data_IF_884138896184
#
_entry.id   IF_884138896184
#
_cell.length_a   1.000
_cell.length_b   1.000
_cell.length_c   1.000
_cell.angle_alpha   90.00
_cell.angle_beta   90.00
_cell.angle_gamma   90.00
#
_symmetry.space_group_name_H-M   'P 1'
#
loop_
_entity.id
_entity.type
_entity.pdbx_description
1 polymer ?
#
# COMPACT_ATOMS: atom_id res chain seq x y z
N UNK A 1 31.06 35.97 6.36
CA UNK A 1 31.07 34.60 7.18
C UNK A 1 29.41 33.80 7.89
N UNK A 2 28.81 34.80 8.27
CA UNK A 2 27.62 34.56 9.29
C UNK A 2 25.74 34.39 8.72
N UNK A 3 25.78 34.75 7.29
CA UNK A 3 24.41 35.49 7.24
C UNK A 3 23.55 34.38 6.24
N UNK A 4 24.75 33.17 5.61
CA UNK A 4 24.63 32.30 4.94
C UNK A 4 23.71 30.88 6.19
N UNK A 5 24.66 30.49 7.09
CA UNK A 5 24.33 30.02 8.34
C UNK A 5 22.91 30.02 8.66
N UNK A 6 22.28 31.42 9.18
CA UNK A 6 21.38 31.55 9.27
C UNK A 6 20.35 31.40 8.51
N UNK A 7 20.05 31.71 7.13
CA UNK A 7 20.03 31.11 6.22
C UNK A 7 19.11 29.92 5.67
N UNK A 8 20.48 28.95 5.87
CA UNK A 8 19.96 27.48 6.26
C UNK A 8 19.36 27.23 7.50
N UNK A 9 20.00 27.44 8.49
CA UNK A 9 19.01 27.21 9.39
C UNK A 9 17.43 27.47 9.90
N UNK A 10 17.00 29.19 9.18
CA UNK A 10 15.83 29.01 8.81
C UNK A 10 14.79 28.08 7.88
N UNK A 11 15.66 28.03 6.67
CA UNK A 11 14.84 27.19 5.44
C UNK A 11 14.48 25.53 6.29
N UNK A 12 15.47 25.07 7.09
CA UNK A 12 15.00 23.86 7.54
C UNK A 12 14.67 23.73 8.65
N UNK A 13 13.91 24.92 9.56
CA UNK A 13 13.07 25.24 10.36
C UNK A 13 11.78 25.08 10.05
N UNK A 14 11.61 25.43 8.84
CA UNK A 14 10.31 25.85 7.80
C UNK A 14 10.27 24.41 6.93
N UNK A 15 11.04 23.56 6.50
CA UNK A 15 10.87 22.21 6.21
C UNK A 15 10.23 21.75 7.18
N UNK A 16 10.94 21.78 8.74
CA UNK A 16 10.17 20.87 10.19
C UNK A 16 8.53 20.93 9.93
N UNK A 17 8.26 22.29 9.87
CA UNK A 17 7.21 22.81 10.54
C UNK A 17 5.68 22.19 8.80
N UNK A 18 6.13 21.90 8.03
CA UNK A 18 5.32 21.53 6.73
C UNK A 18 5.24 19.96 7.19
N UNK A 19 5.38 18.82 8.18
CA UNK A 19 5.36 17.84 8.13
C UNK A 19 3.61 17.50 9.02
N UNK A 20 2.59 17.19 8.36
CA UNK A 20 1.62 17.09 8.79
C UNK A 20 1.68 15.62 9.35
N UNK A 21 2.06 15.23 10.43
CA UNK A 21 2.12 14.09 11.15
C UNK A 21 0.40 13.46 11.70
N UNK A 22 -0.16 13.05 10.58
CA UNK A 22 -1.53 12.37 11.45
C UNK A 22 -0.96 11.29 12.59
N UNK A 23 -1.96 11.27 13.60
CA UNK A 23 -1.74 10.31 14.75
C UNK A 23 -3.45 10.25 14.84
N UNK A 24 -3.34 8.88 14.51
CA UNK A 24 -4.94 8.29 14.24
C UNK A 24 -5.27 7.76 15.62
N UNK A 25 -5.99 8.31 16.34
CA UNK A 25 -6.40 7.58 18.05
C UNK A 25 -7.74 6.79 17.48
N UNK A 26 -7.22 5.17 17.91
CA UNK A 26 -8.52 4.70 17.98
C UNK A 26 -9.35 4.21 19.35
N UNK A 27 -10.62 4.43 19.24
CA UNK A 27 -11.45 4.39 20.51
C UNK A 27 -12.42 3.33 20.33
N UNK A 28 -12.38 2.94 21.19
CA UNK A 28 -13.51 1.73 21.61
C UNK A 28 -14.33 2.33 21.92
N UNK A 29 -15.50 2.25 21.16
CA UNK A 29 -17.04 3.00 21.44
C UNK A 29 -17.66 1.90 21.47
N UNK A 30 -18.39 0.84 22.90
CA UNK A 30 -18.83 -0.61 22.24
C UNK A 30 -20.41 -0.31 22.82
N UNK A 31 -21.34 -0.53 22.00
CA UNK A 31 -22.83 -0.04 22.44
C UNK A 31 -23.39 -1.12 24.18
N UNK A 32 -22.53 -2.30 24.03
CA UNK A 32 -22.58 -3.03 25.19
C UNK A 32 -21.23 -3.48 25.77
N UNK A 33 -20.93 -3.37 26.83
CA UNK A 33 -19.05 -3.44 27.12
C UNK A 33 -18.92 -4.59 28.72
N UNK A 34 -20.02 -5.14 29.03
CA UNK A 34 -20.65 -6.12 30.02
C UNK A 34 -19.76 -7.61 29.91
N UNK A 35 -19.07 -7.88 28.30
CA UNK A 35 -18.11 -8.56 28.32
C UNK A 35 -16.78 -8.53 27.20
N UNK A 36 -16.10 -7.02 27.75
CA UNK A 36 -15.42 -6.55 26.44
C UNK A 36 -14.20 -7.78 27.01
N UNK A 37 -13.37 -7.69 25.69
CA UNK A 37 -12.43 -9.05 26.10
C UNK A 37 -10.91 -7.94 26.55
N UNK A 38 -9.90 -8.01 26.97
CA UNK A 38 -8.94 -6.91 27.06
C UNK A 38 -8.42 -7.64 25.58
N UNK A 39 -7.10 -6.72 25.51
CA UNK A 39 -6.60 -6.49 24.06
C UNK A 39 -5.13 -7.55 23.84
N UNK A 40 -5.10 -8.32 25.29
CA UNK A 40 -4.32 -9.51 25.74
C UNK A 40 -4.80 -10.22 26.22
N UNK A 41 -4.53 -11.70 25.51
CA UNK A 41 -5.32 -12.80 25.38
C UNK A 41 -4.00 -13.84 25.36
N UNK A 42 -4.10 -14.87 25.79
CA UNK A 42 -3.46 -16.17 26.46
C UNK A 42 -3.72 -17.38 24.89
N UNK A 43 -2.65 -17.66 24.65
CA UNK A 43 -2.69 -18.71 23.51
C UNK A 43 -1.73 -19.45 23.72
N UNK A 44 -2.08 -20.95 24.12
CA UNK A 44 -1.71 -22.30 25.05
C UNK A 44 -0.60 -21.38 25.63
N UNK A 45 0.61 -21.62 25.68
CA UNK A 45 1.82 -21.17 26.03
C UNK A 45 2.48 -19.70 25.85
N UNK A 46 1.99 -18.97 24.97
CA UNK A 46 2.00 -17.33 24.69
C UNK A 46 1.25 -16.38 24.96
N UNK A 47 1.22 -15.19 24.98
CA UNK A 47 0.95 -14.45 25.49
C UNK A 47 0.95 -13.31 24.22
N UNK A 48 -0.54 -13.25 23.06
CA UNK A 48 -0.69 -12.77 22.40
C UNK A 48 -1.32 -10.71 22.24
N UNK A 49 -0.85 -9.67 21.73
CA UNK A 49 -1.86 -9.01 21.78
C UNK A 49 -2.03 -8.26 20.59
N UNK A 50 -3.07 -7.30 20.54
CA UNK A 50 -3.86 -6.96 19.73
C UNK A 50 -2.39 -5.46 19.09
N UNK A 51 -1.91 -5.65 17.86
CA UNK A 51 -0.83 -4.45 17.56
C UNK A 51 -1.86 -3.46 16.91
N UNK A 52 -1.76 -2.82 18.10
CA UNK A 52 -2.52 -1.15 17.66
C UNK A 52 -2.00 -0.15 17.19
N UNK A 53 -1.05 0.11 17.28
CA UNK A 53 0.67 0.72 17.07
C UNK A 53 0.78 0.24 15.38
N UNK A 54 0.17 -0.75 15.10
CA UNK A 54 0.85 -1.38 13.43
C UNK A 54 -0.45 -0.49 12.86
N UNK A 55 -1.49 -1.05 13.51
CA UNK A 55 -3.21 -0.21 12.81
C UNK A 55 -2.91 0.90 12.55
N UNK A 56 -2.92 1.63 13.65
CA UNK A 56 -2.49 2.98 14.09
C UNK A 56 -1.59 3.59 12.99
N UNK A 57 -0.12 3.29 12.96
CA UNK A 57 0.88 3.64 11.74
C UNK A 57 0.19 3.35 10.47
N UNK A 58 -0.16 2.39 9.89
CA UNK A 58 -1.23 1.92 8.70
C UNK A 58 -1.94 3.14 8.47
N UNK A 59 -3.30 3.47 9.23
CA UNK A 59 -4.40 4.46 9.17
C UNK A 59 -3.61 5.77 8.75
N UNK A 60 -2.49 6.13 9.20
CA UNK A 60 -1.61 7.34 9.25
C UNK A 60 -1.08 7.57 7.54
N UNK A 61 -0.61 6.01 7.61
CA UNK A 61 -0.11 6.23 5.82
C UNK A 61 -1.03 6.40 4.76
N UNK A 62 -2.50 5.52 5.73
CA UNK A 62 -3.91 5.59 4.72
C UNK A 62 -4.21 7.26 4.47
N UNK A 63 -4.15 7.90 5.38
CA UNK A 63 -4.49 8.98 5.65
C UNK A 63 -3.45 10.11 4.58
N UNK A 64 -2.67 10.18 5.11
CA UNK A 64 -1.52 11.07 4.17
C UNK A 64 -1.54 10.53 2.34
N UNK A 65 -1.73 9.41 2.47
CA UNK A 65 -2.04 9.23 0.70
C UNK A 65 -3.13 9.42 0.52
N UNK A 66 -4.32 9.39 0.80
CA UNK A 66 -5.71 9.97 0.72
C UNK A 66 -5.48 11.74 0.45
N UNK A 67 -4.71 11.89 1.16
CA UNK A 67 -4.70 13.73 1.53
C UNK A 67 -3.62 14.23 -0.40
N UNK A 68 -2.73 13.13 -0.20
CA UNK A 68 -1.90 13.48 -1.59
C UNK A 68 -2.51 12.77 -2.93
N UNK A 69 -3.82 12.61 -3.31
CA UNK A 69 -4.05 12.32 -4.03
C UNK A 69 -5.31 11.86 -4.63
N UNK A 70 -5.99 12.59 -5.31
CA UNK A 70 -7.70 13.12 -5.30
C UNK A 70 -8.51 12.15 -6.29
N UNK A 71 -7.87 10.92 -6.66
CA UNK A 71 -8.25 9.77 -7.13
C UNK A 71 -7.95 8.36 -6.69
N UNK A 72 -8.91 7.86 -6.19
CA UNK A 72 -8.57 6.24 -5.76
C UNK A 72 -9.69 5.72 -6.34
N UNK A 73 -8.79 4.20 -6.87
CA UNK A 73 -9.28 2.76 -7.36
C UNK A 73 -9.06 1.36 -6.30
N UNK A 74 -9.82 0.32 -6.42
CA UNK A 74 -9.39 -1.01 -5.76
C UNK A 74 -8.76 -1.56 -7.13
N UNK A 75 -7.81 -2.26 -7.37
CA UNK A 75 -7.47 -3.26 -8.52
C UNK A 75 -8.17 -4.35 -8.20
N UNK A 76 -8.82 -4.73 -9.35
CA UNK A 76 -9.68 -5.84 -9.52
C UNK A 76 -9.39 -6.99 -10.21
N UNK A 77 -9.43 -8.08 -10.29
CA UNK A 77 -8.90 -8.88 -11.20
C UNK A 77 -9.84 -10.35 -10.72
N UNK A 78 -10.70 -10.21 -11.90
CA UNK A 78 -11.97 -11.39 -12.25
C UNK A 78 -11.46 -12.55 -12.93
N UNK A 79 -10.58 -13.59 -12.37
CA UNK A 79 -9.44 -14.69 -12.66
C UNK A 79 -10.73 -15.36 -13.57
N UNK A 80 -11.74 -14.60 -13.79
CA UNK A 80 -12.86 -15.45 -14.76
C UNK A 80 -12.84 -14.80 -16.19
N UNK A 81 -12.99 -13.79 -16.02
CA UNK A 81 -13.25 -12.10 -17.11
C UNK A 81 -11.89 -12.23 -18.09
N UNK A 82 -10.81 -11.89 -17.37
CA UNK A 82 -9.48 -11.07 -17.96
C UNK A 82 -8.46 -12.78 -18.14
N UNK A 83 -8.50 -14.02 -17.88
CA UNK A 83 -7.63 -14.91 -18.38
C UNK A 83 -6.59 -15.26 -17.08
N UNK A 84 -5.29 -15.64 -17.77
CA UNK A 84 -4.47 -15.66 -16.77
C UNK A 84 -3.37 -14.68 -17.62
N UNK A 85 -2.57 -14.08 -16.28
CA UNK A 85 -2.14 -12.81 -16.66
C UNK A 85 -0.58 -13.11 -16.85
N UNK A 86 0.03 -12.15 -18.34
CA UNK A 86 1.44 -12.50 -18.21
C UNK A 86 1.84 -12.61 -17.54
N UNK A 87 3.76 -13.67 -17.86
CA UNK A 87 4.75 -13.73 -17.18
C UNK A 87 5.43 -12.25 -16.39
N UNK A 88 5.72 -11.82 -14.94
CA UNK A 88 6.23 -10.87 -14.57
C UNK A 88 7.88 -11.01 -14.84
N UNK A 89 8.63 -10.18 -14.85
CA UNK A 89 10.01 -9.52 -15.55
C UNK A 89 10.86 -10.95 -14.18
N UNK A 90 10.48 -11.12 -12.97
CA UNK A 90 11.09 -11.80 -12.10
C UNK A 90 10.14 -12.74 -11.50
N UNK A 91 10.08 -13.83 -11.87
CA UNK A 91 9.14 -15.08 -10.64
C UNK A 91 9.86 -16.06 -10.50
N UNK A 92 8.84 -16.32 -8.84
CA UNK A 92 9.43 -17.85 -8.55
C UNK A 92 8.33 -18.51 -8.33
N UNK A 93 8.21 -19.80 -8.98
CA UNK A 93 7.33 -21.39 -8.91
C UNK A 93 7.71 -22.19 -7.21
N UNK A 94 6.63 -22.27 -7.03
CA UNK A 94 6.64 -22.71 -5.94
C UNK A 94 6.34 -24.14 -5.68
N UNK A 95 6.55 -25.18 -4.69
CA UNK A 95 6.51 -26.42 -4.70
C UNK A 95 4.96 -26.77 -5.23
N UNK A 96 3.86 -26.01 -5.62
CA UNK A 96 2.71 -26.06 -6.44
C UNK A 96 2.54 -25.83 -7.28
N UNK A 97 3.37 -25.41 -7.81
CA UNK A 97 3.69 -24.91 -9.50
C UNK A 97 2.91 -23.54 -9.95
N UNK A 98 2.56 -22.99 -8.34
CA UNK A 98 2.01 -21.44 -8.08
C UNK A 98 3.13 -20.34 -8.78
N UNK A 99 3.05 -19.72 -9.88
CA UNK A 99 4.21 -18.35 -10.20
C UNK A 99 2.95 -17.59 -9.14
N UNK A 100 4.61 -17.07 -8.58
CA UNK A 100 4.72 -15.86 -8.06
C UNK A 100 5.87 -14.69 -8.02
N UNK A 101 5.49 -13.71 -8.47
CA UNK A 101 6.36 -12.66 -8.51
C UNK A 101 7.66 -12.28 -7.65
N UNK A 102 8.47 -11.19 -7.74
CA UNK A 102 9.37 -10.94 -6.57
C UNK A 102 9.04 -10.69 -5.47
N UNK A 103 7.58 -10.11 -5.41
CA UNK A 103 7.35 -9.82 -4.01
C UNK A 103 6.15 -10.59 -3.36
N UNK A 104 5.90 -11.94 -3.91
CA UNK A 104 5.25 -13.09 -3.56
C UNK A 104 3.60 -12.85 -3.63
N UNK A 105 3.19 -12.45 -4.59
CA UNK A 105 2.34 -12.03 -5.42
C UNK A 105 1.61 -13.15 -6.43
N UNK A 106 0.63 -13.76 -6.05
CA UNK A 106 0.55 -14.99 -7.01
C UNK A 106 0.13 -14.84 -8.47
N UNK A 107 0.44 -15.21 -9.42
CA UNK A 107 0.01 -14.65 -10.97
C UNK A 107 -1.33 -14.55 -11.27
N UNK A 108 -1.94 -16.27 -10.39
CA UNK A 108 -3.61 -16.17 -10.58
C UNK A 108 -4.61 -15.45 -10.20
N UNK A 109 -4.31 -14.56 -9.02
CA UNK A 109 -4.56 -13.85 -8.56
C UNK A 109 -4.41 -12.02 -8.75
N UNK A 110 -3.26 -12.52 -9.81
CA UNK A 110 -2.58 -11.03 -9.80
C UNK A 110 -2.91 -9.95 -10.60
N UNK A 111 -2.58 -8.85 -10.19
CA UNK A 111 -3.02 -7.91 -12.06
C UNK A 111 -1.49 -7.31 -12.32
N UNK A 112 -1.56 -7.69 -13.66
CA UNK A 112 -0.47 -7.28 -14.56
C UNK A 112 -0.04 -5.47 -14.18
N UNK A 113 1.30 -5.58 -13.49
CA UNK A 113 1.64 -3.69 -13.34
C UNK A 113 2.72 -3.55 -14.13
N UNK A 114 2.82 -2.84 -14.88
CA UNK A 114 4.08 -2.22 -15.87
C UNK A 114 4.49 -1.43 -15.76
N UNK A 115 5.79 -0.78 -16.08
CA UNK A 115 6.77 0.33 -16.20
C UNK A 115 6.08 1.43 -17.00
N UNK A 116 6.21 2.36 -16.16
CA UNK A 116 5.96 3.42 -17.30
C UNK A 116 6.95 3.61 -18.39
N UNK A 117 6.43 3.01 -19.96
CA UNK A 117 7.45 2.74 -20.94
C UNK A 117 7.52 1.90 -21.55
N UNK A 118 7.35 0.79 -20.95
CA UNK A 118 7.63 -0.69 -21.42
C UNK A 118 6.49 -1.18 -20.93
N UNK A 119 5.52 -2.02 -21.76
CA UNK A 119 4.30 -2.31 -21.82
C UNK A 119 4.38 -3.82 -22.13
N UNK A 120 5.91 -4.46 -22.35
CA UNK A 120 5.96 -5.93 -23.20
C UNK A 120 5.73 -7.15 -22.40
N UNK A 121 6.52 -6.41 -21.25
CA UNK A 121 6.52 -7.66 -19.87
C UNK A 121 6.04 -6.65 -18.27
N UNK A 122 5.50 -7.40 -17.62
CA UNK A 122 4.70 -6.78 -16.44
C UNK A 122 6.60 -6.79 -15.70
N UNK A 123 6.21 -5.89 -14.81
CA UNK A 123 7.05 -5.75 -13.76
C UNK A 123 7.16 -6.63 -12.04
N UNK A 124 5.67 -6.59 -11.57
CA UNK A 124 5.73 -7.32 -10.84
C UNK A 124 3.89 -7.46 -11.07
N UNK A 125 2.97 -8.14 -9.68
CA UNK A 125 1.57 -8.15 -10.03
C UNK A 125 0.85 -7.35 -8.52
N UNK A 126 0.08 -6.31 -9.16
CA UNK A 126 -0.96 -5.90 -7.80
C UNK A 126 -1.54 -7.06 -7.24
N UNK A 127 -2.09 -6.68 -6.20
CA UNK A 127 -3.26 -8.07 -5.54
C UNK A 127 -4.30 -7.46 -5.80
N UNK A 128 -5.06 -8.26 -5.80
CA UNK A 128 -6.54 -8.33 -5.92
C UNK A 128 -7.29 -7.82 -5.05
N UNK A 129 -7.77 -6.62 -4.97
CA UNK A 129 -8.40 -5.79 -3.73
C UNK A 129 -7.44 -4.76 -3.29
N UNK A 130 -6.07 -4.43 -3.92
CA UNK A 130 -5.19 -3.51 -3.24
C UNK A 130 -5.82 -1.68 -3.69
N UNK A 131 -5.94 -1.36 -2.80
CA UNK A 131 -6.44 0.04 -3.25
C UNK A 131 -5.06 0.89 -3.37
N UNK A 132 -5.40 1.86 -4.37
CA UNK A 132 -4.76 2.46 -5.47
C UNK A 132 -5.46 3.80 -5.71
N UNK A 133 -4.17 4.67 -5.68
CA UNK A 133 -4.23 5.86 -6.03
C UNK A 133 -4.03 6.29 -7.85
N UNK A 134 -5.19 6.78 -8.61
CA UNK A 134 -5.29 7.05 -10.31
C UNK A 134 -4.78 8.51 -10.21
N UNK A 135 -3.14 8.14 -10.91
CA UNK A 135 -2.50 9.51 -11.25
C UNK A 135 -2.73 9.94 -12.82
N UNK A 136 -3.16 9.15 -13.17
CA UNK A 136 -3.50 9.51 -14.81
C UNK A 136 -4.32 8.31 -15.48
N UNK A 137 -5.39 8.85 -16.38
CA UNK A 137 -5.88 8.34 -17.08
C UNK A 137 -5.40 8.85 -18.69
N UNK A 138 -5.29 7.09 -19.22
CA UNK A 138 -4.79 7.30 -20.53
C UNK A 138 -5.56 6.43 -21.37
N UNK A 139 -5.73 6.89 -22.81
CA UNK A 139 -6.72 5.50 -23.53
C UNK A 139 -6.10 4.44 -23.46
N UNK A 140 -6.80 3.17 -22.35
CA UNK A 140 -6.19 2.23 -22.42
C UNK A 140 -5.33 1.72 -21.29
N UNK A 141 -4.83 2.17 -19.96
CA UNK A 141 -4.05 2.50 -19.32
C UNK A 141 -4.02 3.82 -18.20
N UNK A 142 -4.36 2.92 -17.00
CA UNK A 142 -4.18 3.77 -16.23
C UNK A 142 -3.10 3.64 -15.24
N UNK A 143 -2.48 4.69 -14.95
CA UNK A 143 -1.50 5.33 -14.11
C UNK A 143 -1.85 4.61 -12.50
N UNK A 144 -1.33 4.00 -12.26
CA UNK A 144 -1.80 3.99 -10.44
C UNK A 144 -0.40 3.64 -9.83
N UNK A 145 -0.69 4.33 -8.29
CA UNK A 145 0.29 4.37 -7.05
C UNK A 145 -0.42 3.57 -5.97
N UNK A 146 -0.13 2.89 -4.89
CA UNK A 146 -0.58 1.82 -4.11
C UNK A 146 0.00 2.56 -2.95
N UNK A 147 -1.21 2.53 -2.11
CA UNK A 147 -0.89 2.55 -0.16
C UNK A 147 0.06 1.26 -0.01
N UNK A 148 0.05 -0.24 -0.40
CA UNK A 148 0.90 -0.79 -0.02
C UNK A 148 2.46 -1.31 -0.43
N UNK A 149 2.56 -0.60 -1.94
CA UNK A 149 3.92 -1.07 -2.22
C UNK A 149 4.17 1.03 -2.81
N UNK A 150 5.54 0.70 -2.76
CA UNK A 150 6.09 1.67 -3.69
C UNK A 150 6.32 1.99 -5.19
N UNK A 151 6.24 3.29 -5.67
CA UNK A 151 6.27 3.27 -7.30
C UNK A 151 5.08 3.21 -7.98
N UNK A 152 4.85 4.31 -8.92
CA UNK A 152 4.06 4.54 -9.91
C UNK A 152 4.19 3.33 -10.79
N UNK A 153 3.25 2.47 -10.75
CA UNK A 153 2.78 1.64 -11.79
C UNK A 153 1.50 1.91 -13.20
N UNK A 154 1.99 0.90 -14.11
CA UNK A 154 0.46 1.13 -15.32
C UNK A 154 0.10 -0.10 -14.90
N UNK A 155 -1.59 0.06 -15.34
CA UNK A 155 -2.36 -1.03 -15.53
C UNK A 155 -3.16 -1.31 -16.56
N UNK A 156 -3.50 -1.87 -17.00
CA UNK A 156 -4.68 -2.02 -18.30
C UNK A 156 -5.72 -2.51 -17.61
#
# INVERSE_FOLDING_TARGET
MMIWIKCYTLLFFLICLNSVGYTVKIEKRLLYDRHTLHDTYKYRKQERRFQWDKISAFLDSLMVFQEKNDGYGVLRNYKNVNGMPPLSRKYKINKYKQTRDSFGVDRSQGIPLYRRGNFSVPERYGRDGAYVAVISDSAGCFQVSSATFAGGMVCS
#
